data_IF_423683656192
#
_entry.id   IF_423683656192
#
_cell.length_a   1.000
_cell.length_b   1.000
_cell.length_c   1.000
_cell.angle_alpha   90.00
_cell.angle_beta   90.00
_cell.angle_gamma   90.00
#
_symmetry.space_group_name_H-M   'P 1'
#
loop_
_entity.id
_entity.type
_entity.pdbx_description
1 polymer ?
#
# COMPACT_ATOMS: atom_id res chain seq x y z
N UNK A 1 11.57 12.72 -3.04
CA UNK A 1 11.67 10.99 -3.84
C UNK A 1 11.16 11.33 -4.52
N UNK A 2 11.68 10.48 -6.33
CA UNK A 2 10.86 10.58 -7.28
C UNK A 2 9.79 9.92 -7.06
N UNK A 3 8.66 10.14 -7.82
CA UNK A 3 7.20 9.30 -7.96
C UNK A 3 7.20 7.56 -8.54
N UNK A 4 8.00 7.53 -8.87
CA UNK A 4 9.28 6.37 -9.54
C UNK A 4 9.49 5.33 -8.38
N UNK A 5 10.61 6.18 -7.63
CA UNK A 5 10.78 5.72 -6.22
C UNK A 5 10.28 5.36 -4.83
N UNK A 6 9.48 5.83 -5.12
CA UNK A 6 8.49 5.91 -3.81
C UNK A 6 7.48 4.63 -4.73
N UNK A 7 6.84 4.53 -5.48
CA UNK A 7 6.30 3.41 -5.91
C UNK A 7 7.33 2.04 -5.43
N UNK A 8 8.20 2.17 -6.21
CA UNK A 8 8.84 0.95 -5.74
C UNK A 8 9.42 0.74 -4.27
N UNK A 9 9.29 1.71 -3.63
CA UNK A 9 9.92 1.51 -2.08
C UNK A 9 8.52 0.93 -1.23
N UNK A 10 7.54 1.46 -1.98
CA UNK A 10 6.28 0.77 -1.28
C UNK A 10 5.59 -0.61 -1.85
N UNK A 11 6.12 -1.08 -3.04
CA UNK A 11 6.00 -2.58 -3.69
C UNK A 11 6.86 -3.19 -2.84
N UNK A 12 7.89 -3.13 -2.58
CA UNK A 12 9.02 -3.54 -1.62
C UNK A 12 8.37 -4.01 -0.32
N UNK A 13 7.75 -2.92 0.29
CA UNK A 13 7.17 -2.73 1.82
C UNK A 13 6.16 -3.56 1.92
N UNK A 14 5.02 -3.60 0.77
CA UNK A 14 4.27 -4.51 0.69
C UNK A 14 4.24 -6.19 0.53
N UNK A 15 5.19 -6.36 -0.25
CA UNK A 15 5.91 -7.30 -0.30
C UNK A 15 6.47 -8.55 0.91
N UNK A 16 7.23 -7.44 1.57
CA UNK A 16 7.80 -7.89 2.94
C UNK A 16 6.49 -8.17 4.26
N UNK A 17 5.53 -7.20 4.23
CA UNK A 17 4.42 -7.81 4.72
C UNK A 17 3.66 -8.84 4.04
N UNK A 18 3.50 -9.51 3.31
CA UNK A 18 3.21 -10.44 2.58
C UNK A 18 3.61 -11.84 3.63
N UNK A 19 4.74 -11.32 3.03
CA UNK A 19 6.24 -12.43 3.36
C UNK A 19 6.11 -12.92 4.83
N UNK A 20 5.63 -12.01 5.98
CA UNK A 20 5.21 -11.60 7.35
C UNK A 20 3.98 -12.25 7.49
N UNK A 21 3.35 -11.99 6.74
CA UNK A 21 1.73 -12.68 6.98
C UNK A 21 0.84 -12.84 5.95
N UNK A 22 0.50 -14.05 5.43
CA UNK A 22 -0.08 -14.61 4.12
C UNK A 22 -1.87 -13.23 3.96
N UNK A 23 -2.29 -13.47 5.25
CA UNK A 23 -3.42 -12.05 5.13
C UNK A 23 -3.17 -11.05 5.75
N UNK A 24 -2.28 -10.46 5.12
CA UNK A 24 -1.75 -8.56 6.12
C UNK A 24 -2.74 -8.41 4.57
N UNK A 25 -3.32 -6.79 5.96
CA UNK A 25 -3.82 -5.94 4.99
C UNK A 25 -3.14 -4.54 5.09
N UNK A 26 -2.76 -3.74 3.68
CA UNK A 26 -2.49 -2.17 4.58
C UNK A 26 -3.81 -1.12 4.24
N UNK A 27 -3.23 -0.28 5.57
CA UNK A 27 -4.33 0.75 5.02
C UNK A 27 -3.26 2.08 4.75
N UNK A 28 -3.98 3.02 4.15
CA UNK A 28 -3.43 4.34 4.13
C UNK A 28 -2.52 4.95 5.21
N UNK A 29 -2.95 4.94 6.20
CA UNK A 29 -2.26 5.69 7.12
C UNK A 29 -1.06 5.01 7.88
N UNK A 30 -0.93 3.38 7.51
CA UNK A 30 0.54 3.16 7.35
C UNK A 30 1.79 3.70 6.58
N UNK A 31 0.61 3.79 4.76
CA UNK A 31 1.49 4.89 4.01
C UNK A 31 2.24 6.11 4.80
N UNK A 32 1.81 6.47 4.94
CA UNK A 32 1.71 7.82 5.70
C UNK A 32 2.90 8.02 6.64
N UNK A 33 2.48 6.92 7.42
CA UNK A 33 3.59 6.85 8.62
C UNK A 33 5.01 6.65 8.03
N UNK A 34 4.98 5.60 7.05
CA UNK A 34 6.25 4.72 6.81
C UNK A 34 7.04 6.02 5.97
N UNK A 35 6.04 6.53 4.88
CA UNK A 35 6.85 7.47 3.78
C UNK A 35 7.14 9.25 4.34
N UNK A 36 6.20 9.23 5.43
CA UNK A 36 5.67 10.55 5.83
C UNK A 36 5.58 11.40 5.06
N UNK A 37 4.23 11.22 4.60
CA UNK A 37 3.68 12.09 3.90
C UNK A 37 2.11 11.85 3.57
N UNK A 38 1.07 13.32 3.26
CA UNK A 38 -0.22 13.07 3.55
C UNK A 38 -0.39 12.53 3.25
N UNK A 39 -2.32 12.28 3.79
CA UNK A 39 -3.31 11.75 2.95
C UNK A 39 -3.35 11.05 2.03
N UNK A 40 -3.59 12.54 0.83
CA UNK A 40 -3.94 12.73 -0.71
C UNK A 40 -2.93 11.95 -1.15
N UNK A 41 -1.38 12.24 -1.04
CA UNK A 41 -0.39 11.08 -1.62
C UNK A 41 -0.28 10.00 -1.25
N UNK A 42 -0.44 9.59 0.12
CA UNK A 42 -0.53 8.39 0.35
C UNK A 42 -2.24 7.68 -0.61
N UNK A 43 -3.32 8.06 -0.30
CA UNK A 43 -4.09 7.53 -1.05
C UNK A 43 -3.75 7.45 -2.65
N UNK A 44 -3.03 8.28 -3.15
CA UNK A 44 -2.84 7.93 -4.72
C UNK A 44 -1.99 7.08 -5.21
N UNK A 45 -0.32 6.30 -3.63
CA UNK A 45 -0.05 5.67 -3.75
C UNK A 45 -1.05 4.28 -3.80
N UNK A 46 -2.16 4.17 -3.01
CA UNK A 46 -2.52 3.27 -2.34
C UNK A 46 -3.33 2.95 -4.13
N UNK A 47 -3.82 4.09 -4.79
CA UNK A 47 -4.77 3.91 -5.64
C UNK A 47 -3.72 2.82 -6.93
N UNK A 48 -2.93 3.44 -6.95
CA UNK A 48 -1.44 2.84 -7.77
C UNK A 48 -1.33 1.82 -7.73
N UNK A 49 -1.04 1.24 -6.70
CA UNK A 49 -0.80 -0.13 -6.05
C UNK A 49 -2.01 -1.09 -6.88
N UNK A 50 -3.33 -0.67 -5.92
CA UNK A 50 -4.66 -1.31 -6.36
C UNK A 50 -4.20 -1.49 -8.07
N UNK A 51 -4.31 -0.42 -8.79
CA UNK A 51 -3.89 -0.45 -10.45
C UNK A 51 -3.44 -1.53 -10.76
N UNK A 52 -2.13 -1.50 -10.48
CA UNK A 52 -0.64 -2.95 -10.35
C UNK A 52 -1.30 -4.35 -9.77
N UNK A 53 -2.09 -4.29 -9.50
CA UNK A 53 -2.79 -6.03 -8.69
C UNK A 53 -1.89 -6.23 -7.78
N UNK A 54 -1.30 -4.69 -7.07
CA UNK A 54 -0.57 -5.49 -5.55
C UNK A 54 -1.59 -5.39 -4.40
N UNK A 55 -2.08 -5.16 -4.31
CA UNK A 55 -3.46 -5.00 -3.16
C UNK A 55 -4.64 -5.21 -3.80
N UNK A 56 -6.01 -5.87 -3.41
CA UNK A 56 -7.43 -5.95 -3.46
C UNK A 56 -8.20 -4.07 -3.97
N UNK A 57 -9.16 -4.64 -4.41
CA UNK A 57 -9.89 -3.53 -4.17
C UNK A 57 -10.21 -3.08 -2.94
N UNK A 58 -10.89 -1.71 -2.58
CA UNK A 58 -11.67 -1.65 -1.28
C UNK A 58 -12.56 -2.24 -1.14
N UNK A 59 -12.78 -2.92 -0.49
CA UNK A 59 -13.66 -4.05 -0.31
C UNK A 59 -14.81 -3.33 1.10
N UNK A 60 -14.76 -1.99 1.78
CA UNK A 60 -16.01 -1.19 2.00
C UNK A 60 -15.47 -1.77 3.41
N UNK A 61 -14.32 -2.40 4.32
CA UNK A 61 -13.99 -2.55 5.39
C UNK A 61 -13.38 -1.57 6.14
N UNK A 62 -12.77 -1.26 7.54
CA UNK A 62 -12.40 -0.69 7.88
C UNK A 62 -10.78 -0.89 7.89
N UNK A 63 -10.67 -1.96 7.62
CA UNK A 63 -9.10 -3.05 7.78
C UNK A 63 -8.55 -2.59 6.57
N UNK A 64 -8.59 -1.68 5.91
CA UNK A 64 -8.16 -1.53 4.88
C UNK A 64 -7.90 -2.02 3.44
N UNK A 65 -6.90 -2.83 2.74
CA UNK A 65 -7.11 -3.34 1.46
C UNK A 65 -6.07 -4.85 1.74
N UNK A 66 -6.50 -5.90 1.22
CA UNK A 66 -5.82 -6.81 1.75
C UNK A 66 -4.76 -6.71 0.04
N UNK A 67 -3.61 -7.60 0.74
CA UNK A 67 -2.31 -7.60 -0.13
C UNK A 67 -2.06 -8.94 -1.29
N UNK A 68 -2.12 -8.91 -2.35
CA UNK A 68 -2.56 -9.86 -3.03
C UNK A 68 -0.92 -10.96 -3.72
N UNK A 69 0.09 -9.78 -3.73
CA UNK A 69 1.52 -10.16 -4.15
C UNK A 69 2.09 -11.17 -2.82
#
# INVERSE_FOLDING_TARGET
MEQREMIQKALEYVKRLKEDDPNSRIKIAYLQRKFIIGYTPAAKLMDELECMGVVAPYDGTPHGRTILI
#
